data_IF_444456008884
#
_entry.id   IF_444456008884
#
_cell.length_a   1.000
_cell.length_b   1.000
_cell.length_c   1.000
_cell.angle_alpha   90.00
_cell.angle_beta   90.00
_cell.angle_gamma   90.00
#
_symmetry.space_group_name_H-M   'P 1'
#
loop_
_entity.id
_entity.type
_entity.pdbx_description
1 polymer ?
#
# COMPACT_ATOMS: atom_id res chain seq x y z
N UNK A 1 -9.55 -31.19 8.02
CA UNK A 1 -8.13 -30.94 8.06
C UNK A 1 -7.93 -31.90 6.62
N UNK A 2 -7.70 -31.75 5.34
CA UNK A 2 -7.49 -32.31 4.66
C UNK A 2 -6.24 -32.71 4.26
N UNK A 3 -6.25 -34.04 4.83
CA UNK A 3 -4.82 -34.91 4.41
C UNK A 3 -5.24 -35.80 2.94
N UNK A 4 -4.75 -34.85 2.00
CA UNK A 4 -4.76 -35.60 0.67
C UNK A 4 -4.20 -34.97 -0.52
N UNK A 5 -2.63 -34.54 -0.51
CA UNK A 5 -1.75 -34.65 -1.62
C UNK A 5 -0.30 -34.88 -1.60
N UNK A 6 -0.06 -35.91 -1.05
CA UNK A 6 0.74 -36.38 -0.97
C UNK A 6 1.57 -37.13 -2.04
N UNK A 7 2.01 -36.39 -3.21
CA UNK A 7 2.72 -37.03 -4.28
C UNK A 7 2.26 -36.24 -5.48
N UNK A 8 1.21 -35.07 -5.55
CA UNK A 8 0.77 -33.79 -6.58
C UNK A 8 2.67 -33.75 -7.00
N UNK A 9 3.28 -34.29 -8.30
CA UNK A 9 4.19 -33.13 -8.75
C UNK A 9 4.47 -31.66 -8.52
N UNK A 10 4.80 -30.84 -7.93
CA UNK A 10 4.77 -29.48 -7.84
C UNK A 10 4.77 -28.55 -9.39
N UNK A 11 3.52 -27.54 -9.46
CA UNK A 11 3.33 -27.11 -11.14
C UNK A 11 5.06 -26.12 -10.95
N UNK A 12 5.20 -26.91 -11.79
CA UNK A 12 6.62 -25.58 -12.97
C UNK A 12 6.49 -24.44 -12.15
N UNK A 13 5.62 -23.54 -11.83
CA UNK A 13 5.80 -22.18 -11.19
C UNK A 13 5.94 -22.31 -10.11
N UNK A 14 5.79 -24.02 -9.22
CA UNK A 14 5.75 -24.06 -7.46
C UNK A 14 7.05 -24.00 -7.35
N UNK A 15 7.55 -24.91 -8.84
CA UNK A 15 9.12 -25.27 -8.38
C UNK A 15 10.63 -24.21 -8.52
N UNK A 16 9.56 -22.97 -8.89
CA UNK A 16 10.37 -21.24 -9.18
C UNK A 16 10.21 -21.22 -7.85
N UNK A 17 9.91 -21.45 -6.76
CA UNK A 17 9.64 -20.92 -5.32
C UNK A 17 10.44 -21.61 -4.81
N UNK A 18 11.15 -22.69 -4.83
CA UNK A 18 12.08 -23.50 -4.23
C UNK A 18 13.20 -23.27 -4.26
N UNK A 19 13.99 -22.03 -2.87
CA UNK A 19 15.57 -21.54 -2.83
C UNK A 19 16.54 -22.72 -3.27
N UNK A 20 16.31 -23.74 -2.93
CA UNK A 20 17.46 -25.14 -2.70
C UNK A 20 17.30 -25.53 -4.26
N UNK A 21 16.71 -25.40 -5.26
CA UNK A 21 16.67 -25.93 -6.69
C UNK A 21 17.25 -25.24 -7.80
N UNK A 22 18.38 -24.78 -7.49
CA UNK A 22 19.33 -24.49 -8.71
C UNK A 22 19.02 -24.56 -9.56
N UNK A 23 17.68 -23.99 -10.47
CA UNK A 23 17.11 -23.78 -11.96
C UNK A 23 18.28 -24.11 -13.19
N UNK A 24 18.49 -24.89 -13.26
CA UNK A 24 19.66 -24.93 -14.32
C UNK A 24 19.82 -23.24 -14.90
N UNK A 25 20.96 -23.24 -15.35
CA UNK A 25 21.32 -21.44 -15.20
C UNK A 25 21.12 -20.91 -17.05
N UNK A 26 20.40 -22.12 -17.61
CA UNK A 26 19.00 -21.41 -18.78
C UNK A 26 18.07 -20.41 -18.30
N UNK A 27 18.46 -19.30 -18.96
CA UNK A 27 17.86 -18.08 -18.35
C UNK A 27 16.46 -18.20 -18.93
N UNK A 28 16.32 -19.18 -19.93
CA UNK A 28 14.95 -19.59 -20.30
C UNK A 28 13.77 -19.93 -19.46
N UNK A 29 14.19 -20.03 -18.12
CA UNK A 29 13.40 -20.84 -17.14
C UNK A 29 13.47 -19.60 -15.84
N UNK A 30 14.72 -18.60 -16.16
CA UNK A 30 14.70 -17.81 -15.24
C UNK A 30 14.15 -16.55 -15.00
N UNK A 31 13.02 -15.95 -13.90
CA UNK A 31 12.76 -14.91 -12.76
C UNK A 31 13.62 -13.35 -14.20
N UNK A 32 14.79 -13.69 -14.22
CA UNK A 32 14.66 -12.71 -15.45
C UNK A 32 14.08 -12.15 -16.50
N UNK A 33 13.49 -13.29 -17.04
CA UNK A 33 12.66 -13.21 -18.29
C UNK A 33 11.67 -12.71 -18.37
N UNK A 34 11.36 -11.36 -19.23
CA UNK A 34 9.79 -11.24 -19.08
C UNK A 34 9.09 -11.73 -18.64
N UNK A 35 8.88 -12.87 -20.34
CA UNK A 35 7.94 -13.65 -20.73
C UNK A 35 7.53 -14.96 -18.89
N UNK A 36 8.66 -14.76 -18.13
CA UNK A 36 8.68 -15.68 -17.22
C UNK A 36 7.68 -15.02 -16.21
N UNK A 37 7.96 -14.23 -16.26
CA UNK A 37 7.49 -12.68 -15.11
C UNK A 37 6.25 -12.74 -15.37
N UNK A 38 5.96 -12.30 -16.75
CA UNK A 38 3.93 -12.37 -17.04
C UNK A 38 3.47 -13.54 -17.05
N UNK A 39 4.32 -15.18 -16.97
CA UNK A 39 3.27 -16.21 -16.70
C UNK A 39 3.24 -16.39 -15.17
N UNK A 40 3.99 -16.09 -14.08
CA UNK A 40 4.54 -16.01 -12.84
C UNK A 40 3.83 -15.17 -12.26
N UNK A 41 3.09 -13.68 -12.84
CA UNK A 41 2.12 -12.68 -12.44
C UNK A 41 0.66 -13.45 -12.44
N UNK A 42 0.61 -13.69 -13.62
CA UNK A 42 -0.60 -14.50 -13.99
C UNK A 42 -0.72 -15.60 -12.99
N UNK A 43 0.13 -16.60 -12.79
CA UNK A 43 0.06 -17.31 -11.31
C UNK A 43 0.13 -16.86 -9.60
N UNK A 44 0.20 -16.24 -9.70
CA UNK A 44 0.41 -15.17 -8.31
C UNK A 44 -1.55 -14.64 -8.77
N UNK A 45 -1.90 -13.98 -9.55
CA UNK A 45 -3.07 -13.43 -9.27
C UNK A 45 -4.73 -14.97 -9.33
N UNK A 46 -3.95 -15.76 -10.01
CA UNK A 46 -4.91 -17.18 -10.10
C UNK A 46 -4.82 -17.54 -8.54
N UNK A 47 -3.95 -17.72 -7.98
CA UNK A 47 -3.51 -17.96 -6.14
C UNK A 47 -4.49 -16.67 -5.67
N UNK A 48 -4.33 -15.54 -5.84
CA UNK A 48 -4.88 -14.12 -5.43
C UNK A 48 -6.67 -14.89 -5.25
N UNK A 49 -7.00 -14.70 -6.60
CA UNK A 49 -8.51 -15.09 -6.97
C UNK A 49 -8.89 -16.46 -6.24
N UNK A 50 -8.18 -17.24 -5.98
CA UNK A 50 -8.85 -18.58 -5.34
C UNK A 50 -8.64 -18.39 -3.65
N UNK A 51 -8.23 -17.74 -3.35
CA UNK A 51 -8.03 -17.11 -1.94
C UNK A 51 -9.25 -16.32 -1.26
N UNK A 52 -9.31 -15.60 -2.48
CA UNK A 52 -10.61 -14.09 -2.40
C UNK A 52 -11.77 -15.03 -2.36
N UNK A 53 -11.51 -16.06 -3.12
CA UNK A 53 -12.89 -17.04 -3.32
C UNK A 53 -13.28 -18.05 -1.55
N UNK A 54 -12.14 -18.05 -1.30
CA UNK A 54 -12.34 -19.42 0.18
C UNK A 54 -12.56 -18.39 1.09
N UNK A 55 -12.40 -17.58 1.27
CA UNK A 55 -12.01 -16.09 2.40
C UNK A 55 -12.83 -15.16 1.77
N UNK A 56 -14.34 -15.01 1.41
CA UNK A 56 -14.92 -13.64 1.27
C UNK A 56 -15.02 -12.97 2.43
N UNK A 57 -14.98 -11.37 2.13
CA UNK A 57 -14.95 -10.34 3.19
C UNK A 57 -16.00 -10.28 3.45
N UNK A 58 -17.24 -11.57 4.31
CA UNK A 58 -18.40 -11.24 5.14
C UNK A 58 -17.76 -12.33 6.06
N UNK A 59 -17.15 -10.93 7.05
CA UNK A 59 -17.35 -10.68 8.60
C UNK A 59 -17.34 -11.71 9.21
N UNK A 60 -16.39 -12.13 11.03
CA UNK A 60 -16.93 -12.48 11.80
C UNK A 60 -15.97 -13.24 12.53
N UNK A 61 -15.38 -14.28 11.93
CA UNK A 61 -14.55 -15.20 12.76
C UNK A 61 -12.80 -14.03 12.43
N UNK A 62 -12.66 -14.40 13.95
CA UNK A 62 -10.88 -13.37 13.89
C UNK A 62 -10.09 -15.02 13.58
N UNK A 63 -10.06 -16.08 13.44
CA UNK A 63 -9.34 -17.06 13.42
C UNK A 63 -9.91 -17.46 11.77
N UNK A 64 -10.82 -17.33 11.09
CA UNK A 64 -10.74 -17.21 9.74
C UNK A 64 -10.00 -15.98 9.09
N UNK A 65 -10.22 -15.14 10.35
CA UNK A 65 -9.06 -13.26 9.73
C UNK A 65 -7.60 -13.51 9.38
N UNK A 66 -7.21 -14.34 10.80
CA UNK A 66 -5.99 -15.16 10.85
C UNK A 66 -5.25 -15.71 10.02
N UNK A 67 -6.38 -16.68 9.37
CA UNK A 67 -5.43 -17.66 8.48
C UNK A 67 -5.68 -16.68 7.00
N UNK A 68 -6.43 -16.21 6.87
CA UNK A 68 -6.17 -15.14 5.37
C UNK A 68 -5.11 -14.26 5.75
N UNK A 69 -4.78 -14.07 6.95
CA UNK A 69 -3.42 -12.99 6.76
C UNK A 69 -2.10 -14.01 6.44
N UNK A 70 -2.74 -15.04 7.05
CA UNK A 70 -1.02 -16.27 6.94
C UNK A 70 -1.56 -16.82 5.10
N UNK A 71 -2.21 -16.93 4.85
CA UNK A 71 -2.11 -17.02 3.65
C UNK A 71 -1.74 -15.89 2.31
N UNK A 72 -2.14 -14.74 2.45
CA UNK A 72 -1.73 -13.39 2.15
C UNK A 72 -0.15 -13.14 2.13
N UNK A 73 0.32 -13.69 3.29
CA UNK A 73 1.74 -13.53 3.68
C UNK A 73 2.43 -14.35 3.02
N UNK A 74 2.05 -16.21 2.67
CA UNK A 74 2.90 -16.63 1.77
C UNK A 74 2.60 -16.27 0.38
N UNK A 75 1.42 -15.33 -0.34
CA UNK A 75 1.36 -14.86 -1.56
C UNK A 75 2.51 -13.71 -1.88
N UNK A 76 2.59 -12.78 -0.56
CA UNK A 76 3.41 -11.64 -0.56
C UNK A 76 5.05 -12.33 -0.99
N UNK A 77 5.29 -13.54 -0.37
CA UNK A 77 6.96 -14.15 -0.66
C UNK A 77 6.70 -14.19 -1.97
N UNK A 78 5.81 -14.79 -2.69
CA UNK A 78 5.70 -15.10 -4.29
C UNK A 78 5.82 -13.79 -4.79
N UNK A 79 5.20 -12.52 -4.68
CA UNK A 79 5.32 -11.30 -5.01
C UNK A 79 6.86 -10.70 -4.88
N UNK A 80 7.39 -11.00 -3.96
CA UNK A 80 8.90 -10.73 -3.36
C UNK A 80 9.88 -11.20 -4.24
N UNK A 81 9.84 -12.50 -4.81
CA UNK A 81 10.31 -13.26 -6.00
C UNK A 81 9.98 -12.57 -7.23
N UNK A 82 9.22 -12.32 -7.49
CA UNK A 82 8.92 -11.65 -8.69
C UNK A 82 9.59 -10.17 -8.70
N UNK A 83 9.38 -9.28 -7.65
CA UNK A 83 9.80 -8.06 -7.73
C UNK A 83 11.60 -8.09 -7.35
N UNK A 84 11.86 -9.33 -7.20
CA UNK A 84 14.00 -9.67 -6.72
C UNK A 84 14.02 -9.36 -8.55
N UNK A 85 13.11 -10.77 -9.58
CA UNK A 85 13.36 -10.86 -10.75
C UNK A 85 13.16 -9.37 -11.24
N UNK A 86 12.47 -8.31 -11.05
CA UNK A 86 12.57 -7.47 -11.61
C UNK A 86 13.50 -6.48 -11.30
N UNK A 87 13.83 -6.55 -10.51
CA UNK A 87 15.12 -5.43 -9.77
C UNK A 87 16.42 -6.23 -10.57
N UNK A 88 16.30 -7.21 -10.29
CA UNK A 88 17.52 -7.66 -10.98
C UNK A 88 17.90 -7.54 -12.53
N UNK A 89 16.70 -7.03 -13.23
CA UNK A 89 17.01 -7.13 -14.51
C UNK A 89 16.48 -5.14 -14.76
N UNK A 90 16.71 -4.62 -13.78
CA UNK A 90 16.32 -2.82 -13.73
C UNK A 90 14.88 -2.62 -14.28
N UNK A 91 14.24 -3.42 -14.61
CA UNK A 91 13.10 -3.23 -15.37
C UNK A 91 12.28 -2.33 -14.60
N UNK A 92 11.53 -1.35 -15.20
CA UNK A 92 11.10 0.04 -14.85
C UNK A 92 9.57 0.61 -15.37
N UNK A 93 9.29 -0.83 -16.17
CA UNK A 93 8.41 0.03 -17.18
C UNK A 93 6.71 -0.17 -16.32
N UNK A 94 5.81 -0.19 -17.39
CA UNK A 94 4.13 -0.52 -16.71
C UNK A 94 3.96 -1.97 -15.55
N UNK A 95 4.53 -2.90 -16.45
CA UNK A 95 4.50 -4.15 -15.56
C UNK A 95 5.19 -4.09 -14.51
N UNK A 96 5.89 -3.49 -14.55
CA UNK A 96 7.07 -3.23 -13.39
C UNK A 96 5.87 -2.61 -12.28
N UNK A 97 5.48 -1.21 -12.27
CA UNK A 97 4.47 -0.46 -11.76
C UNK A 97 3.12 -1.67 -11.24
N UNK A 98 2.19 -2.06 -12.31
CA UNK A 98 1.84 -2.65 -12.14
C UNK A 98 1.74 -4.07 -10.75
N UNK A 99 2.89 -4.85 -10.41
CA UNK A 99 3.30 -5.78 -10.14
C UNK A 99 3.72 -5.08 -8.49
N UNK A 100 4.33 -4.01 -8.67
CA UNK A 100 4.52 -3.20 -7.04
C UNK A 100 3.53 -2.59 -6.61
N UNK A 101 2.39 -2.18 -7.43
CA UNK A 101 1.09 -1.97 -6.95
C UNK A 101 0.09 -2.90 -6.52
N UNK A 102 0.38 -3.93 -6.97
CA UNK A 102 -0.66 -4.99 -6.76
C UNK A 102 0.16 -5.70 -5.02
N UNK A 103 1.19 -5.70 -4.95
CA UNK A 103 1.87 -6.09 -3.69
C UNK A 103 1.92 -5.25 -2.72
N UNK A 104 1.69 -3.92 -2.88
CA UNK A 104 1.78 -2.51 -1.86
C UNK A 104 -0.19 -3.21 -1.80
N UNK A 105 -1.29 -3.61 -2.00
CA UNK A 105 -2.64 -3.03 -2.15
C UNK A 105 -2.38 -4.95 -1.06
N UNK A 106 -1.64 -5.87 -1.67
CA UNK A 106 -1.57 -7.17 -0.84
C UNK A 106 -0.69 -7.14 0.72
N UNK A 107 0.03 -6.65 0.47
CA UNK A 107 0.60 -6.45 2.11
C UNK A 107 0.07 -5.44 2.63
N UNK A 108 -1.00 -5.01 2.56
CA UNK A 108 -1.81 -3.72 3.17
C UNK A 108 -3.03 -4.75 3.61
N UNK A 109 -3.22 -5.56 2.42
CA UNK A 109 -4.65 -6.38 3.22
C UNK A 109 -4.14 -7.14 4.28
N UNK A 110 -2.84 -8.09 4.09
CA UNK A 110 -2.34 -8.68 5.03
C UNK A 110 -2.02 -8.51 6.43
N UNK A 111 -1.65 -6.97 6.73
CA UNK A 111 -0.83 -6.03 7.34
C UNK A 111 0.64 -6.09 7.69
N UNK A 112 1.02 -6.78 6.42
CA UNK A 112 2.69 -6.87 6.39
C UNK A 112 3.38 -5.18 6.44
N UNK A 113 3.65 -4.75 7.65
CA UNK A 113 4.03 -3.39 7.25
C UNK A 113 5.72 -3.52 7.08
N UNK A 114 6.07 -4.71 6.76
CA UNK A 114 7.82 -4.67 7.07
C UNK A 114 7.63 -4.69 4.91
N UNK A 115 6.92 -6.05 4.91
CA UNK A 115 6.98 -5.89 3.21
C UNK A 115 6.40 -4.31 2.49
N UNK A 116 5.44 -3.49 2.98
CA UNK A 116 4.69 -2.56 2.57
C UNK A 116 6.49 -1.27 2.49
N UNK A 117 7.05 -1.21 3.41
CA UNK A 117 7.72 -0.27 3.59
C UNK A 117 9.02 -0.90 2.97
N UNK A 118 9.32 -2.37 2.16
CA UNK A 118 10.00 -2.41 0.97
C UNK A 118 9.80 -1.97 -0.33
N UNK A 119 8.25 -2.20 -0.46
CA UNK A 119 7.43 -2.00 -1.81
C UNK A 119 7.73 -0.37 -2.08
N UNK A 120 6.85 -0.06 -1.03
CA UNK A 120 6.41 1.84 -1.35
C UNK A 120 7.97 2.67 -1.92
N UNK A 121 8.71 2.78 -1.60
CA UNK A 121 9.79 3.76 -1.75
C UNK A 121 9.89 3.36 -3.41
N UNK A 122 10.46 1.87 -3.63
CA UNK A 122 11.04 1.79 -5.35
C UNK A 122 9.76 2.05 -6.00
N UNK A 123 7.98 1.96 -5.84
CA UNK A 123 7.54 2.17 -6.49
C UNK A 123 7.23 3.74 -6.73
N UNK A 124 7.17 4.43 -5.51
CA UNK A 124 6.83 5.93 -5.55
C UNK A 124 8.40 6.72 -6.13
N UNK A 125 9.81 6.61 -5.60
CA UNK A 125 11.03 7.14 -6.08
C UNK A 125 11.37 6.49 -7.35
N UNK A 126 11.53 5.69 -7.57
CA UNK A 126 12.43 4.73 -9.05
C UNK A 126 11.21 4.45 -10.03
N UNK A 127 10.01 4.19 -9.70
CA UNK A 127 9.28 3.47 -10.96
C UNK A 127 8.31 4.57 -11.30
N UNK A 128 7.69 5.14 -10.53
CA UNK A 128 6.20 6.35 -10.65
C UNK A 128 7.11 7.39 -11.52
N UNK A 129 8.45 8.00 -11.70
CA UNK A 129 8.90 8.96 -11.61
C UNK A 129 9.58 9.22 -13.25
N UNK A 130 10.04 7.69 -13.60
CA UNK A 130 10.44 7.10 -14.33
C UNK A 130 8.97 6.96 -15.86
N UNK A 131 7.96 6.39 -15.26
CA UNK A 131 6.70 6.62 -16.03
C UNK A 131 5.99 8.06 -16.27
N UNK A 132 6.53 8.53 -15.47
CA UNK A 132 6.14 10.62 -15.78
C UNK A 132 6.38 11.03 -16.91
N UNK A 133 7.92 10.30 -17.42
CA UNK A 133 8.53 11.57 -18.63
C UNK A 133 8.77 10.61 -19.60
N UNK A 134 8.25 10.13 -20.02
CA UNK A 134 8.41 9.12 -21.62
C UNK A 134 9.34 9.67 -22.75
N UNK A 135 10.09 10.64 -22.15
CA UNK A 135 10.94 11.60 -23.38
C UNK A 135 12.25 11.54 -22.39
N UNK A 136 12.63 10.51 -21.81
CA UNK A 136 13.60 10.63 -20.98
C UNK A 136 14.27 9.05 -21.67
N UNK A 137 15.39 9.10 -22.52
CA UNK A 137 16.11 8.31 -23.41
C UNK A 137 17.04 7.45 -22.46
N UNK A 138 16.78 6.38 -22.06
CA UNK A 138 18.48 5.48 -21.65
C UNK A 138 18.05 4.41 -20.63
N UNK A 139 17.32 3.26 -21.88
CA UNK A 139 17.46 2.02 -21.39
C UNK A 139 18.36 2.04 -22.40
N UNK A 140 19.87 1.47 -21.63
CA UNK A 140 20.76 0.87 -22.71
C UNK A 140 20.31 -0.37 -23.35
N UNK A 141 20.18 -0.64 -24.30
CA UNK A 141 20.09 -1.51 -25.17
C UNK A 141 21.36 -2.63 -24.82
N UNK A 142 21.44 -3.87 -24.80
CA UNK A 142 22.09 -4.74 -24.74
C UNK A 142 22.80 -4.79 -26.66
N UNK A 143 23.92 -4.01 -26.70
CA UNK A 143 23.99 -3.39 -27.95
C UNK A 143 25.36 -4.62 -27.77
N UNK A 144 24.59 -5.38 -29.07
CA UNK A 144 25.78 -6.60 -29.88
C UNK A 144 26.37 -5.88 -30.55
N UNK A 145 27.81 -5.75 -30.43
CA UNK A 145 29.15 -5.47 -31.24
C UNK A 145 28.98 -5.90 -32.58
N UNK A 146 28.31 -5.14 -33.66
CA UNK A 146 28.79 -5.94 -34.51
C UNK A 146 29.07 -4.62 -35.32
N UNK A 147 30.65 -4.35 -36.23
CA UNK A 147 31.31 -3.23 -36.92
C UNK A 147 31.16 -3.56 -38.09
N UNK A 148 30.37 -2.25 -38.16
CA UNK A 148 31.01 -1.99 -39.85
C UNK A 148 30.35 -0.75 -39.82
N UNK A 149 31.75 0.07 -40.32
CA UNK A 149 31.83 1.14 -40.67
C UNK A 149 30.63 1.26 -42.73
N UNK A 150 30.17 2.45 -42.60
CA UNK A 150 30.20 3.00 -43.68
C UNK A 150 29.39 4.25 -43.68
N UNK A 151 29.66 5.68 -44.43
CA UNK A 151 29.10 6.99 -44.31
C UNK A 151 27.99 7.18 -44.65
N UNK A 152 27.43 8.43 -43.82
CA UNK A 152 26.00 9.26 -44.14
C UNK A 152 26.57 10.24 -46.09
N UNK A 153 25.57 9.99 -46.55
CA UNK A 153 24.52 11.13 -47.17
C UNK A 153 23.85 10.31 -47.99
N UNK A 154 22.49 10.69 -48.56
CA UNK A 154 21.58 10.35 -49.40
C UNK A 154 20.13 9.45 -48.69
N UNK A 155 19.79 10.36 -48.27
CA UNK A 155 18.41 10.25 -47.88
C UNK A 155 17.40 11.30 -46.86
N UNK A 156 17.32 12.08 -47.82
CA UNK A 156 16.22 13.27 -47.13
C UNK A 156 15.18 13.25 -48.09
N UNK A 157 15.27 12.35 -49.23
CA UNK A 157 13.81 12.12 -50.34
C UNK A 157 12.92 11.06 -50.09
N UNK A 158 12.84 11.08 -48.84
CA UNK A 158 11.57 10.09 -49.02
C UNK A 158 10.04 10.36 -47.70
N UNK A 159 10.10 11.60 -47.90
CA UNK A 159 9.06 12.06 -47.08
C UNK A 159 7.91 12.46 -47.70
N UNK A 160 6.83 11.39 -48.58
CA UNK A 160 5.61 11.33 -48.67
C UNK A 160 4.47 10.86 -47.99
N UNK A 161 3.63 11.95 -47.74
CA UNK A 161 2.42 11.64 -47.01
C UNK A 161 1.61 10.78 -47.64
N UNK A 162 0.74 9.63 -47.02
CA UNK A 162 -0.34 9.25 -47.12
C UNK A 162 -1.31 8.77 -45.81
N UNK A 163 -2.56 9.04 -45.44
CA UNK A 163 -3.52 9.14 -44.06
C UNK A 163 -4.07 7.58 -44.70
N UNK A 164 -3.29 6.95 -43.85
CA UNK A 164 -4.02 5.13 -43.99
C UNK A 164 -4.42 4.99 -42.54
N UNK A 165 -6.41 4.97 -42.48
CA UNK A 165 -7.00 4.44 -41.46
C UNK A 165 -7.04 3.09 -41.64
N UNK A 166 -6.33 2.16 -40.54
CA UNK A 166 -6.47 1.01 -40.18
C UNK A 166 -6.82 1.18 -38.77
N UNK A 167 -7.46 0.81 -38.20
CA UNK A 167 -7.78 0.44 -37.07
C UNK A 167 -6.72 -0.85 -36.20
N UNK A 168 -6.00 -1.00 -35.95
CA UNK A 168 -4.96 -2.36 -35.43
C UNK A 168 -5.44 -2.11 -33.58
N UNK A 169 -5.95 -2.56 -33.06
CA UNK A 169 -5.78 -2.54 -31.55
C UNK A 169 -4.27 -3.03 -30.85
N UNK A 170 -3.37 -2.24 -31.32
CA UNK A 170 -2.35 -2.08 -30.58
C UNK A 170 -2.45 -1.58 -28.91
N UNK A 171 -1.96 -2.76 -28.03
CA UNK A 171 -2.40 -2.44 -26.74
C UNK A 171 -1.66 -1.46 -25.97
N UNK A 172 -2.35 -0.02 -26.55
CA UNK A 172 -1.20 1.29 -26.06
C UNK A 172 -0.85 0.89 -24.25
N UNK A 173 0.07 0.67 -24.19
CA UNK A 173 0.75 0.84 -23.02
C UNK A 173 1.18 2.28 -22.53
N UNK A 174 -0.08 2.73 -22.20
CA UNK A 174 -0.24 4.25 -21.38
C UNK A 174 0.23 4.11 -20.15
N UNK A 175 0.84 5.19 -20.12
CA UNK A 175 1.60 5.32 -18.61
C UNK A 175 -0.21 5.29 -18.18
N UNK A 176 0.37 5.03 -16.61
CA UNK A 176 -0.93 4.78 -15.00
C UNK A 176 -1.28 6.32 -15.20
N UNK A 177 -3.03 6.61 -14.67
CA UNK A 177 -3.37 8.15 -14.81
C UNK A 177 -2.83 8.36 -13.53
N UNK A 178 -2.48 9.70 -13.98
CA UNK A 178 -2.21 10.59 -12.39
C UNK A 178 -2.66 10.46 -11.11
N UNK A 179 -4.16 10.58 -11.58
CA UNK A 179 -5.09 9.91 -10.01
C UNK A 179 -4.34 8.77 -9.36
N UNK A 180 -3.94 7.71 -9.88
CA UNK A 180 -3.55 6.44 -9.76
C UNK A 180 -2.48 6.66 -8.83
N UNK A 181 -1.19 7.40 -9.67
CA UNK A 181 0.33 7.94 -8.86
C UNK A 181 0.06 8.84 -7.44
N UNK A 182 -0.67 9.75 -7.71
CA UNK A 182 -1.07 10.49 -6.09
C UNK A 182 -1.62 9.67 -5.25
N UNK A 183 -2.40 8.55 -5.37
CA UNK A 183 -2.94 7.11 -4.52
C UNK A 183 -1.60 6.94 -4.18
N UNK A 184 -0.98 6.06 -4.61
CA UNK A 184 -0.03 5.69 -4.10
C UNK A 184 1.30 6.22 -3.21
N UNK A 185 1.56 7.31 -4.00
CA UNK A 185 2.23 8.98 -2.93
C UNK A 185 1.67 8.91 -2.11
N UNK A 186 0.10 9.18 -1.63
CA UNK A 186 0.01 9.05 -0.37
C UNK A 186 -0.08 8.42 0.60
N UNK A 187 -0.31 6.85 0.40
CA UNK A 187 -0.18 5.29 0.92
C UNK A 187 1.21 5.29 1.42
N UNK A 188 2.59 5.79 0.63
CA UNK A 188 3.64 5.87 0.71
C UNK A 188 3.77 6.94 2.30
N UNK A 189 3.20 7.86 1.75
CA UNK A 189 3.67 9.09 2.99
C UNK A 189 2.52 8.74 4.11
N UNK A 190 1.19 8.28 4.06
CA UNK A 190 0.73 7.75 5.07
C UNK A 190 1.58 6.76 5.74
N UNK A 191 2.58 5.43 5.34
CA UNK A 191 2.93 4.55 5.63
C UNK A 191 4.00 5.06 6.80
N UNK A 192 4.75 6.23 5.93
CA UNK A 192 5.93 6.96 6.57
C UNK A 192 5.66 7.69 8.11
N UNK A 193 4.56 8.50 8.34
CA UNK A 193 3.57 9.13 8.98
C UNK A 193 3.66 8.29 9.75
N UNK A 194 3.05 7.33 9.60
CA UNK A 194 2.14 6.28 10.81
C UNK A 194 3.40 5.18 11.47
N UNK A 195 4.16 5.15 10.54
CA UNK A 195 5.39 3.95 11.37
C UNK A 195 6.66 4.58 11.53
N UNK A 196 7.16 5.38 10.61
CA UNK A 196 8.64 6.09 10.86
C UNK A 196 8.12 7.29 11.72
N UNK A 197 7.36 7.57 12.56
CA UNK A 197 7.36 9.46 13.52
C UNK A 197 8.56 9.69 13.53
N UNK A 198 9.51 8.93 13.57
CA UNK A 198 10.80 9.98 13.93
C UNK A 198 11.79 10.21 13.04
N UNK A 199 11.56 9.76 11.85
CA UNK A 199 12.01 10.41 10.34
C UNK A 199 11.06 10.62 9.77
N UNK A 200 9.93 10.99 9.70
CA UNK A 200 8.62 11.03 8.73
C UNK A 200 8.65 12.39 8.60
N UNK A 201 9.26 13.63 9.44
CA UNK A 201 9.44 15.11 9.29
C UNK A 201 10.17 15.51 7.97
N UNK A 202 11.60 15.20 8.33
CA UNK A 202 12.30 15.81 7.24
C UNK A 202 11.67 15.00 5.96
N UNK A 203 11.67 13.69 5.89
CA UNK A 203 11.21 12.57 4.84
C UNK A 203 9.95 13.26 4.04
N UNK A 204 9.59 13.53 4.60
CA UNK A 204 7.76 13.94 4.24
C UNK A 204 8.04 15.14 2.94
N UNK A 205 8.40 15.75 3.68
CA UNK A 205 8.71 17.30 2.84
C UNK A 205 9.80 17.13 1.48
N UNK A 206 10.84 16.55 1.92
CA UNK A 206 11.69 15.90 0.54
C UNK A 206 10.75 15.31 -0.02
N UNK A 207 9.90 14.42 0.16
CA UNK A 207 9.09 13.48 -0.37
C UNK A 207 8.16 14.38 -1.23
N UNK A 208 7.82 14.97 -0.55
CA UNK A 208 6.76 16.73 -1.46
C UNK A 208 7.22 16.77 -2.85
N UNK A 209 8.52 17.26 -2.39
CA UNK A 209 9.41 18.24 -2.89
C UNK A 209 9.87 17.75 -4.49
N UNK A 210 9.93 16.31 -4.58
CA UNK A 210 10.41 15.35 -5.45
C UNK A 210 8.79 15.48 -6.25
N UNK A 211 7.90 15.89 -5.90
CA UNK A 211 6.81 15.92 -6.93
C UNK A 211 6.19 17.50 -7.34
N UNK A 212 6.95 17.68 -8.30
CA UNK A 212 6.82 19.24 -8.73
C UNK A 212 5.21 19.61 -8.74
N UNK A 213 4.42 18.71 -9.38
CA UNK A 213 3.06 18.84 -9.38
C UNK A 213 2.10 18.62 -8.50
N UNK A 214 2.82 18.53 -7.12
CA UNK A 214 2.45 18.73 -5.72
C UNK A 214 2.88 20.43 -5.50
N UNK A 215 1.35 20.89 -4.34
CA UNK A 215 1.39 22.35 -3.72
C UNK A 215 3.02 22.02 -2.83
N UNK A 216 3.70 23.26 -2.22
CA UNK A 216 4.15 22.91 -1.42
C UNK A 216 3.76 22.49 0.14
N UNK A 217 3.88 22.11 1.09
CA UNK A 217 3.51 21.50 2.38
C UNK A 217 2.97 22.64 3.06
N UNK A 218 3.59 23.72 2.96
CA UNK A 218 2.74 25.06 3.69
C UNK A 218 1.80 25.79 3.34
N UNK A 219 1.50 25.68 1.58
CA UNK A 219 0.10 26.23 0.95
C UNK A 219 -1.12 25.58 2.07
N UNK A 220 -2.28 26.83 1.39
CA UNK A 220 -3.24 26.39 2.19
C UNK A 220 -4.00 24.76 1.28
N UNK A 221 -4.91 24.40 1.48
CA UNK A 221 -5.41 23.18 0.99
C UNK A 221 -6.03 23.80 -0.36
N UNK A 222 -5.53 23.88 -1.33
CA UNK A 222 -6.32 23.95 -2.76
C UNK A 222 -6.68 22.74 -2.94
N UNK A 223 -7.65 23.01 -3.97
CA UNK A 223 -8.68 22.03 -4.37
C UNK A 223 -7.40 20.91 -5.28
N UNK A 224 -6.57 20.21 -4.58
CA UNK A 224 -5.32 19.40 -5.02
C UNK A 224 -6.05 17.55 -4.89
N UNK A 225 -5.47 17.06 -5.10
CA UNK A 225 -5.98 15.57 -5.29
C UNK A 225 -6.35 15.23 -3.77
N UNK A 226 -7.74 14.79 -3.34
CA UNK A 226 -8.40 13.86 -1.92
C UNK A 226 -7.09 13.46 -1.01
N UNK A 227 -6.50 12.29 -2.09
CA UNK A 227 -5.31 11.24 -1.57
C UNK A 227 -4.18 12.11 -1.15
N UNK A 228 -4.02 13.22 -1.33
CA UNK A 228 -2.72 14.30 -0.78
C UNK A 228 -3.37 15.05 0.55
N UNK A 229 -4.45 15.72 0.09
CA UNK A 229 -4.82 16.04 1.28
C UNK A 229 -5.32 15.11 2.50
N UNK A 230 -5.65 14.53 2.42
CA UNK A 230 -5.59 13.10 3.38
C UNK A 230 -4.32 12.84 4.20
N UNK A 231 -3.08 12.71 3.11
CA UNK A 231 -1.73 12.81 3.61
C UNK A 231 -1.49 13.41 5.11
N UNK A 232 -1.84 15.42 4.28
CA UNK A 232 -1.70 16.30 5.36
C UNK A 232 -2.11 16.51 6.09
N UNK A 233 -3.39 16.24 5.97
CA UNK A 233 -4.62 16.31 7.57
C UNK A 233 -3.81 15.41 8.66
N UNK A 234 -3.37 14.59 7.71
CA UNK A 234 -3.09 13.68 8.73
C UNK A 234 -1.17 13.54 9.16
N UNK A 235 -0.71 14.11 8.74
CA UNK A 235 0.77 15.20 9.09
C UNK A 235 0.40 15.90 10.27
N UNK A 236 -0.75 17.08 9.54
CA UNK A 236 -0.81 17.97 10.79
C UNK A 236 -1.65 17.29 11.94
N UNK A 237 -2.29 16.39 12.01
CA UNK A 237 -2.97 15.82 13.30
C UNK A 237 -1.94 14.68 13.90
N UNK A 238 -0.91 14.33 13.60
CA UNK A 238 0.18 13.95 14.13
C UNK A 238 1.51 14.58 14.93
N UNK A 239 1.55 15.75 13.90
CA UNK A 239 2.64 16.96 14.42
C UNK A 239 1.75 17.84 15.65
N UNK A 240 0.48 18.14 15.38
CA UNK A 240 0.02 18.74 16.61
C UNK A 240 -0.91 17.70 17.83
N UNK A 241 -0.51 16.35 17.83
CA UNK A 241 -1.26 15.91 18.77
C UNK A 241 -2.45 15.99 18.64
N UNK A 242 -3.11 16.45 17.10
CA UNK A 242 -4.55 16.65 17.55
C UNK A 242 -5.26 15.26 17.34
N UNK A 243 -5.98 14.63 18.59
CA UNK A 243 -6.19 13.23 18.40
C UNK A 243 -7.88 13.54 17.95
N UNK A 244 -8.64 14.42 18.15
CA UNK A 244 -9.87 15.10 17.55
C UNK A 244 -9.72 14.27 16.08
N UNK A 245 -9.26 15.73 15.21
CA UNK A 245 -8.72 15.66 14.18
C UNK A 245 -8.32 14.21 13.79
N UNK A 246 -7.69 13.41 14.31
CA UNK A 246 -7.08 12.42 13.74
C UNK A 246 -8.33 10.92 13.95
N UNK A 247 -8.88 11.17 14.71
CA UNK A 247 -10.60 10.08 15.05
C UNK A 247 -11.22 10.50 13.70
N UNK A 248 -11.47 11.92 13.17
CA UNK A 248 -12.56 12.41 12.37
C UNK A 248 -11.96 11.48 10.98
N UNK A 249 -10.01 11.38 10.97
CA UNK A 249 -9.62 11.04 9.48
C UNK A 249 -10.05 9.41 9.51
N UNK A 250 -10.12 8.81 10.79
CA UNK A 250 -10.35 7.16 10.86
C UNK A 250 -12.09 7.00 10.12
N UNK A 251 -12.77 7.78 10.02
CA UNK A 251 -14.18 7.77 9.81
C UNK A 251 -14.60 7.17 8.57
N UNK A 252 -14.81 6.12 7.98
CA UNK A 252 -15.22 5.31 7.10
C UNK A 252 -16.28 6.83 6.20
N UNK A 253 -15.95 6.93 5.08
CA UNK A 253 -16.79 7.89 4.36
C UNK A 253 -18.41 7.45 4.19
N UNK A 254 -19.32 8.16 4.57
CA UNK A 254 -20.88 8.12 5.36
C UNK A 254 -21.10 7.28 4.12
N UNK A 255 -21.89 6.46 4.06
CA UNK A 255 -22.72 5.97 2.83
C UNK A 255 -23.69 6.91 2.20
N UNK A 256 -23.92 8.22 2.51
CA UNK A 256 -24.72 9.01 2.04
C UNK A 256 -24.87 9.10 0.37
N UNK A 257 -25.69 8.68 -0.06
CA UNK A 257 -26.11 8.63 -1.48
C UNK A 257 -25.31 9.53 -2.66
N UNK A 258 -24.69 10.51 -2.08
CA UNK A 258 -24.13 11.41 -2.99
C UNK A 258 -22.32 10.94 -3.06
N UNK A 259 -22.10 10.92 -4.30
CA UNK A 259 -21.16 10.51 -5.73
C UNK A 259 -20.15 10.66 -5.54
N UNK A 260 -19.58 11.98 -3.95
CA UNK A 260 -19.00 12.91 -3.93
C UNK A 260 -17.95 11.67 -2.70
N UNK A 261 -16.86 10.85 -2.97
CA UNK A 261 -16.04 10.31 -1.98
C UNK A 261 -15.23 11.41 -1.66
N UNK A 262 -15.31 12.05 -0.99
CA UNK A 262 -14.38 13.04 -0.67
C UNK A 262 -13.59 12.12 1.24
N UNK A 263 -14.00 10.84 1.17
CA UNK A 263 -13.12 10.32 2.25
C UNK A 263 -12.07 9.31 1.89
N UNK A 264 -11.73 8.86 3.37
CA UNK A 264 -10.52 8.07 2.99
C UNK A 264 -10.69 6.52 2.37
N UNK A 265 -10.08 5.87 1.23
CA UNK A 265 -10.81 4.44 0.94
C UNK A 265 -9.94 3.30 2.14
N UNK A 266 -10.22 1.95 1.53
CA UNK A 266 -9.62 0.92 2.65
C UNK A 266 -8.83 0.81 2.64
N UNK A 267 -7.70 1.08 1.84
CA UNK A 267 -6.64 0.99 2.02
C UNK A 267 -5.67 1.81 2.92
N UNK A 268 -5.93 3.28 2.58
CA UNK A 268 -5.67 4.59 3.29
C UNK A 268 -5.83 4.25 4.76
N UNK A 269 -7.77 4.05 5.33
CA UNK A 269 -7.97 3.53 6.78
C UNK A 269 -7.13 2.13 7.27
N UNK A 270 -6.88 1.42 6.69
CA UNK A 270 -5.86 0.01 6.66
C UNK A 270 -4.39 1.00 7.81
N UNK A 271 -4.02 1.81 6.68
CA UNK A 271 -2.63 2.21 7.42
C UNK A 271 -2.90 3.58 8.19
N UNK A 272 -3.50 4.39 8.48
CA UNK A 272 -4.21 5.04 9.58
C UNK A 272 -4.49 4.50 10.92
N UNK A 273 -5.11 3.26 11.04
CA UNK A 273 -5.59 2.25 11.71
C UNK A 273 -4.44 1.96 12.32
N UNK A 274 -3.55 1.36 12.11
CA UNK A 274 -1.92 0.74 12.30
C UNK A 274 -1.25 2.18 13.42
N UNK A 275 -1.68 3.06 13.47
CA UNK A 275 -1.12 3.98 13.99
C UNK A 275 -2.16 4.25 15.51
N UNK A 276 -3.35 3.88 15.15
CA UNK A 276 -3.68 4.43 16.57
C UNK A 276 -3.63 3.56 17.31
N UNK A 277 -2.83 2.70 18.05
CA UNK A 277 -2.28 2.51 19.02
C UNK A 277 -1.13 3.34 19.46
N UNK A 278 -0.40 4.07 18.58
CA UNK A 278 0.45 4.95 19.29
C UNK A 278 -0.09 6.09 19.54
N UNK A 279 -0.80 6.56 18.59
CA UNK A 279 -1.62 7.87 18.89
C UNK A 279 -2.67 7.73 20.35
N UNK A 280 -3.06 6.53 20.60
CA UNK A 280 -3.71 6.04 22.23
C UNK A 280 -3.11 6.26 23.14
N UNK A 281 -1.57 6.12 23.20
CA UNK A 281 -0.68 6.40 24.36
C UNK A 281 -0.07 7.91 24.31
N UNK A 282 0.12 8.21 23.31
CA UNK A 282 0.09 10.13 23.33
C UNK A 282 -0.94 10.43 23.82
N UNK A 283 -2.33 10.26 23.57
CA UNK A 283 -3.11 11.11 24.14
C UNK A 283 -3.55 10.53 25.76
N UNK A 284 -3.68 9.11 25.80
CA UNK A 284 -3.45 9.54 27.25
C UNK A 284 -2.23 9.70 28.35
N UNK A 285 -1.52 10.03 27.80
CA UNK A 285 -0.24 11.09 28.22
C UNK A 285 -0.57 12.78 28.32
N UNK A 286 -1.45 12.92 27.40
CA UNK A 286 -1.78 14.38 27.34
C UNK A 286 -2.82 14.87 28.46
N UNK A 287 -4.28 13.29 28.42
CA UNK A 287 -4.86 13.43 29.21
C UNK A 287 -4.40 13.72 30.70
N UNK A 288 -3.86 12.52 31.04
CA UNK A 288 -3.10 12.00 32.88
C UNK A 288 -2.47 13.62 32.98
N UNK A 289 -1.89 14.24 32.37
CA UNK A 289 -1.33 15.94 32.71
C UNK A 289 -2.38 16.78 32.79
N UNK A 290 -3.47 17.13 31.92
CA UNK A 290 -4.46 18.15 31.72
C UNK A 290 -5.24 17.85 32.85
N UNK A 291 -5.90 16.71 32.88
CA UNK A 291 -7.43 16.91 33.80
C UNK A 291 -6.82 15.73 35.22
N UNK A 292 -5.39 16.37 35.59
CA UNK A 292 -4.90 15.64 36.82
C UNK A 292 -6.05 14.42 37.04
N UNK A 293 -6.07 13.24 36.89
CA UNK A 293 -6.77 12.48 37.28
C UNK A 293 -6.41 11.98 38.08
N UNK A 294 -7.65 12.49 39.14
CA UNK A 294 -7.36 11.92 41.22
C UNK A 294 -8.05 11.53 41.13
N UNK A 295 -9.50 10.80 40.66
CA UNK A 295 -10.34 10.08 40.86
C UNK A 295 -10.83 8.50 39.80
N UNK A 296 -11.39 8.03 39.86
CA UNK A 296 -12.11 7.13 38.96
C UNK A 296 -12.98 7.50 38.19
N UNK A 297 -12.96 7.21 36.36
CA UNK A 297 -13.52 7.94 35.40
C UNK A 297 -14.85 6.97 35.63
N UNK A 298 -15.99 8.58 35.74
CA UNK A 298 -17.23 8.15 35.74
C UNK A 298 -18.15 7.64 34.19
N UNK A 299 -17.19 8.34 33.26
CA UNK A 299 -17.47 7.81 31.93
C UNK A 299 -17.10 7.44 31.30
N UNK A 300 -16.86 6.22 31.12
CA UNK A 300 -15.96 5.38 30.09
C UNK A 300 -16.26 5.75 28.34
N UNK A 301 -17.41 5.94 28.20
CA UNK A 301 -17.86 6.41 26.99
C UNK A 301 -17.41 7.59 26.03
N UNK A 302 -16.97 8.59 27.09
CA UNK A 302 -16.33 10.00 26.85
C UNK A 302 -14.57 9.26 26.45
N UNK A 303 -14.05 9.00 27.66
CA UNK A 303 -12.82 8.17 27.81
C UNK A 303 -12.92 7.16 26.28
N UNK A 304 -13.33 6.09 26.01
CA UNK A 304 -13.48 5.42 24.90
C UNK A 304 -13.56 6.32 23.41
N UNK A 305 -14.31 7.42 23.28
CA UNK A 305 -14.21 8.59 22.42
C UNK A 305 -13.00 8.93 21.95
N UNK A 306 -12.42 9.68 23.04
CA UNK A 306 -11.42 10.25 23.35
C UNK A 306 -10.00 9.58 22.31
N UNK A 307 -9.93 8.30 23.46
CA UNK A 307 -8.94 7.23 23.25
C UNK A 307 -9.23 6.81 21.61
N UNK A 308 -9.77 6.93 21.14
CA UNK A 308 -10.37 6.33 19.51
C UNK A 308 -11.02 4.92 20.01
N UNK A 309 -11.07 4.15 21.05
CA UNK A 309 -12.25 2.72 21.11
C UNK A 309 -13.20 2.83 20.64
N UNK A 310 -13.87 1.94 19.72
CA UNK A 310 -14.94 1.99 19.34
C UNK A 310 -15.79 1.34 20.57
N UNK A 311 -17.22 1.51 20.55
CA UNK A 311 -18.04 1.54 21.56
C UNK A 311 -18.20 -0.43 21.48
N UNK A 312 -18.01 -1.13 20.59
CA UNK A 312 -18.30 -2.18 20.60
C UNK A 312 -16.58 -3.13 21.62
N UNK A 313 -15.67 -2.31 21.69
CA UNK A 313 -14.48 -2.35 22.46
C UNK A 313 -14.22 -1.95 23.91
N UNK A 314 -15.40 -2.29 24.64
CA UNK A 314 -14.91 -1.19 25.93
C UNK A 314 -14.59 -2.35 26.66
N UNK A 315 -14.48 -3.90 26.73
CA UNK A 315 -13.52 -4.59 27.30
C UNK A 315 -11.78 -4.51 26.94
N UNK A 316 -11.52 -3.90 25.93
CA UNK A 316 -10.30 -3.27 25.31
C UNK A 316 -9.41 -1.82 26.10
N UNK A 317 -10.03 -1.01 26.25
CA UNK A 317 -10.45 -0.08 27.05
C UNK A 317 -10.19 -0.54 28.84
N UNK A 318 -10.77 -1.08 29.28
CA UNK A 318 -10.76 -1.50 30.32
C UNK A 318 -9.17 -1.93 30.45
N UNK A 319 -8.62 -3.25 29.63
CA UNK A 319 -7.83 -3.83 29.85
C UNK A 319 -6.53 -2.90 29.09
N UNK A 320 -6.58 -1.54 28.74
CA UNK A 320 -5.97 -0.27 28.60
C UNK A 320 -5.49 0.37 30.00
N UNK A 321 -6.65 0.53 30.36
CA UNK A 321 -6.84 0.88 31.67
C UNK A 321 -5.97 0.60 32.91
N UNK A 322 -5.98 -0.75 33.05
CA UNK A 322 -6.03 -1.48 34.03
C UNK A 322 -3.82 -1.62 33.72
N UNK A 323 -3.58 -1.70 32.37
CA UNK A 323 -2.48 -1.61 31.82
C UNK A 323 -1.63 -0.46 32.29
N UNK A 324 -2.30 0.83 32.44
CA UNK A 324 -2.20 1.70 33.19
C UNK A 324 -2.22 2.07 34.82
N UNK A 325 -2.53 0.93 35.40
CA UNK A 325 -2.65 1.15 36.75
C UNK A 325 -4.01 2.10 37.38
N UNK A 326 -5.00 2.14 36.34
CA UNK A 326 -6.25 2.69 36.33
C UNK A 326 -7.22 1.75 36.69
N UNK A 327 -7.89 1.63 37.65
CA UNK A 327 -8.98 0.66 37.97
C UNK A 327 -10.29 1.16 37.33
N UNK A 328 -10.97 0.76 36.24
CA UNK A 328 -11.93 1.19 35.38
C UNK A 328 -13.22 0.73 36.84
N UNK A 329 -14.35 1.69 36.37
CA UNK A 329 -15.79 1.94 36.78
C UNK A 329 -16.06 0.42 36.42
N UNK A 330 -16.97 -0.27 37.54
CA UNK A 330 -17.83 -1.16 37.15
C UNK A 330 -18.50 -1.10 36.23
N UNK A 331 -18.47 -2.59 35.13
CA UNK A 331 -19.40 -2.30 34.58
C UNK A 331 -20.99 -1.73 34.61
N UNK A 332 -21.45 -0.72 33.49
CA UNK A 332 -22.89 -0.43 34.11
C UNK A 332 -23.94 -1.76 33.90
N UNK A 333 -24.53 -2.33 34.49
CA UNK A 333 -25.47 -3.52 34.44
C UNK A 333 -26.48 -2.59 33.96
N UNK A 334 -26.76 -2.53 32.61
CA UNK A 334 -27.82 -2.25 32.08
C UNK A 334 -29.04 -3.39 32.17
N UNK A 335 -29.71 -1.98 32.85
CA UNK A 335 -30.91 -2.72 33.86
C UNK A 335 -32.10 -3.69 32.58
N UNK A 336 -32.55 -4.64 32.83
CA UNK A 336 -33.45 -4.90 31.77
C UNK A 336 -34.52 -4.17 31.25
N UNK A 337 -34.83 -3.26 31.95
CA UNK A 337 -35.73 -2.42 31.41
C UNK A 337 -35.62 -0.79 30.67
N UNK A 338 -34.67 -0.63 30.06
CA UNK A 338 -33.36 0.16 29.41
C UNK A 338 -32.72 -0.01 27.51
#
# INVERSE_FOLDING_TARGET
>A
MATGEVGRKPGEMEMLLSPSRGVDDSDAASLKSPAVQERFRKHIADKLGKLEAAFPEKLGDAARTAKRKEELGIVLLDFRKLREGLTSIRRVDAFAAEVYEASVRTAIKAENWQQLGACLPHLVLDIHPFLADPASPSQPSPSTSETSTTPLTDSLDSLSLSPSPSPSPSPSTSAPPLSLRLYFISLYLLHLLCHHPSTSLPTFHSTLSIFPSLPPAASPPSPGSPHIALARATYHALLTSNYVLFARLLRPPSTSSSPKADGPDAYQLAILRSAVPAMREKAWLSLEKGYKMAGDFEDLAWLGRVLMFPPEEEEQLRTFLEKKGRKPPPPRVRSAWD
#
